data_IF_518189783829
#
_entry.id   IF_518189783829
#
_cell.length_a   1.000
_cell.length_b   1.000
_cell.length_c   1.000
_cell.angle_alpha   90.00
_cell.angle_beta   90.00
_cell.angle_gamma   90.00
#
_symmetry.space_group_name_H-M   'P 1'
#
loop_
_entity.id
_entity.type
_entity.pdbx_description
1 polymer ?
#
# COMPACT_ATOMS: atom_id res chain seq x y z
N UNK A 1 12.69 62.97 8.01
CA UNK A 1 12.58 61.78 7.45
C UNK A 1 12.82 60.68 8.39
N UNK A 2 11.72 60.43 8.59
CA UNK A 2 12.10 58.29 9.23
C UNK A 2 12.00 57.42 8.58
N UNK A 3 12.90 56.85 8.08
CA UNK A 3 13.03 56.12 7.01
C UNK A 3 12.55 54.74 7.96
N UNK A 4 11.67 53.63 7.54
CA UNK A 4 10.53 52.82 8.31
C UNK A 4 11.13 51.72 7.25
N UNK A 5 12.42 50.90 7.90
CA UNK A 5 12.65 49.66 7.64
C UNK A 5 11.56 48.49 7.63
N UNK A 6 10.92 47.88 6.66
CA UNK A 6 10.19 47.04 6.23
C UNK A 6 10.79 45.62 6.44
N UNK A 7 11.08 44.87 7.72
CA UNK A 7 11.51 43.36 7.95
C UNK A 7 10.38 42.68 6.87
N UNK A 8 11.42 42.01 5.65
CA UNK A 8 10.25 40.85 5.40
C UNK A 8 10.68 39.48 5.99
N UNK A 9 9.41 39.23 6.74
CA UNK A 9 10.33 37.63 7.27
C UNK A 9 9.29 36.27 6.51
N UNK A 10 10.54 35.93 5.70
CA UNK A 10 10.83 35.20 5.36
C UNK A 10 10.10 33.56 6.09
N UNK A 11 9.11 33.44 6.00
CA UNK A 11 7.88 31.98 6.19
C UNK A 11 8.78 31.18 5.86
N UNK A 12 9.75 30.20 6.45
CA UNK A 12 10.73 28.97 5.55
C UNK A 12 9.31 27.86 6.24
N UNK A 13 8.92 27.31 4.78
CA UNK A 13 7.71 26.27 4.91
C UNK A 13 8.77 25.36 5.33
N UNK A 14 8.90 24.62 6.35
CA UNK A 14 9.61 23.45 6.52
C UNK A 14 9.18 22.48 6.41
N UNK A 15 8.77 22.28 4.40
CA UNK A 15 8.23 20.83 4.43
C UNK A 15 8.59 19.56 5.28
N UNK A 16 8.07 19.16 6.17
CA UNK A 16 8.44 17.63 6.79
C UNK A 16 8.48 16.57 6.27
N UNK A 17 9.50 16.30 5.20
CA UNK A 17 9.51 14.92 4.50
C UNK A 17 9.56 13.87 5.98
N UNK A 18 8.27 13.20 5.76
CA UNK A 18 7.82 11.51 6.74
C UNK A 18 9.17 10.93 6.74
N UNK A 19 10.22 10.52 7.02
CA UNK A 19 11.32 9.58 7.30
C UNK A 19 10.44 8.41 6.80
N UNK A 20 11.22 7.40 6.05
CA UNK A 20 10.90 6.22 6.39
C UNK A 20 11.12 5.35 7.06
N UNK A 21 9.92 4.57 7.32
CA UNK A 21 9.83 3.48 8.75
C UNK A 21 11.20 2.95 8.80
N UNK A 22 11.32 1.66 10.11
CA UNK A 22 12.36 0.43 9.79
C UNK A 22 11.87 -0.51 8.75
N UNK A 23 10.44 -0.74 8.17
CA UNK A 23 9.63 -1.44 7.66
C UNK A 23 10.05 -1.07 5.86
N UNK A 24 9.88 0.32 6.14
CA UNK A 24 9.74 0.47 4.46
C UNK A 24 11.42 0.26 4.09
N UNK A 25 12.67 -0.31 5.02
CA UNK A 25 13.26 -0.07 4.46
C UNK A 25 13.75 -2.13 4.18
N UNK A 26 12.58 -2.71 4.02
CA UNK A 26 12.86 -4.01 4.41
C UNK A 26 12.44 -4.58 2.48
N UNK A 27 13.51 -5.17 1.68
CA UNK A 27 12.91 -4.77 0.53
C UNK A 27 12.12 -5.87 -0.09
N UNK A 28 12.22 -7.04 0.74
CA UNK A 28 12.00 -8.58 0.51
C UNK A 28 11.27 -9.21 1.58
N UNK A 29 10.20 -10.04 1.14
CA UNK A 29 9.85 -10.77 2.73
C UNK A 29 10.48 -11.28 3.69
N UNK A 30 10.43 -11.39 4.74
CA UNK A 30 11.48 -12.37 5.64
C UNK A 30 10.78 -14.03 5.12
N UNK A 31 12.33 -14.72 4.88
CA UNK A 31 11.88 -16.23 4.90
C UNK A 31 11.10 -17.14 5.77
N UNK A 32 10.41 -17.82 5.58
CA UNK A 32 9.93 -18.68 6.58
C UNK A 32 8.18 -18.98 6.14
N UNK A 33 7.31 -19.52 7.07
CA UNK A 33 6.19 -20.13 6.91
C UNK A 33 5.37 -18.97 6.97
N UNK A 34 4.74 -18.56 6.25
CA UNK A 34 3.25 -17.58 6.21
C UNK A 34 3.04 -17.40 7.80
N UNK A 35 2.99 -16.10 8.52
CA UNK A 35 2.48 -15.63 9.91
C UNK A 35 2.27 -14.35 9.84
N UNK A 36 0.81 -13.93 10.50
CA UNK A 36 0.28 -12.81 10.49
C UNK A 36 0.67 -12.32 12.03
N UNK A 37 1.76 -11.28 12.64
CA UNK A 37 1.64 -11.37 13.70
C UNK A 37 1.74 -9.90 14.07
N UNK A 38 0.60 -10.05 15.37
CA UNK A 38 0.39 -9.04 16.38
C UNK A 38 -1.30 -8.22 15.47
N UNK A 39 -1.59 -7.17 16.08
CA UNK A 39 -2.80 -6.58 15.33
C UNK A 39 -2.81 -5.88 13.47
N UNK A 40 -3.76 -5.74 13.18
CA UNK A 40 -3.80 -4.95 11.81
C UNK A 40 -2.87 -3.28 12.20
N UNK A 41 -3.00 -3.12 12.82
CA UNK A 41 -2.77 -1.51 13.27
C UNK A 41 -1.53 -1.70 14.01
N UNK A 42 -0.69 -2.62 14.81
CA UNK A 42 0.22 -3.01 15.36
C UNK A 42 1.05 -4.51 15.39
N UNK A 43 1.03 -4.44 13.98
CA UNK A 43 1.90 -6.10 13.71
C UNK A 43 2.95 -5.99 12.01
N UNK A 44 2.90 -7.24 12.09
CA UNK A 44 4.04 -7.43 11.12
C UNK A 44 3.94 -8.91 10.43
N UNK A 45 4.40 -9.04 9.33
CA UNK A 45 4.35 -10.31 8.63
C UNK A 45 5.51 -10.95 7.82
N UNK A 46 5.75 -12.71 8.57
CA UNK A 46 6.84 -13.42 7.86
C UNK A 46 6.10 -14.29 6.59
N UNK A 47 7.05 -14.89 6.19
CA UNK A 47 6.70 -15.51 4.88
C UNK A 47 5.19 -14.53 3.55
N UNK A 48 5.77 -13.19 4.13
CA UNK A 48 4.71 -12.47 2.65
C UNK A 48 4.55 -12.77 1.54
N UNK A 49 4.03 -12.86 0.56
CA UNK A 49 3.91 -13.12 -0.46
C UNK A 49 3.66 -11.52 -1.58
N UNK A 50 4.33 -11.86 -2.51
CA UNK A 50 4.21 -10.30 -3.29
C UNK A 50 2.49 -10.85 -4.28
N UNK A 51 1.58 -9.88 -4.54
CA UNK A 51 0.71 -9.78 -5.03
C UNK A 51 1.02 -9.29 -6.95
N UNK A 52 0.55 -10.56 -7.41
CA UNK A 52 1.00 -10.16 -8.95
C UNK A 52 0.61 -9.11 -9.68
N UNK A 53 1.64 -8.08 -10.03
CA UNK A 53 1.42 -6.88 -10.93
C UNK A 53 0.47 -7.09 -11.84
N UNK A 54 0.59 -8.21 -12.34
CA UNK A 54 0.49 -8.07 -14.32
C UNK A 54 -1.28 -9.26 -13.90
N UNK A 55 -2.00 -8.87 -14.42
CA UNK A 55 -3.06 -9.75 -14.39
C UNK A 55 -4.30 -9.11 -15.10
N UNK A 56 -5.04 -9.87 -15.60
CA UNK A 56 -6.42 -9.61 -16.56
C UNK A 56 -7.43 -8.97 -15.83
N UNK A 57 -8.08 -9.28 -14.44
CA UNK A 57 -8.26 -9.07 -13.82
C UNK A 57 -8.49 -8.43 -12.83
N UNK A 58 -7.19 -7.75 -12.44
CA UNK A 58 -7.27 -6.50 -11.53
C UNK A 58 -5.74 -5.69 -12.08
N UNK A 59 -5.89 -4.43 -11.45
CA UNK A 59 -4.41 -3.73 -11.81
C UNK A 59 -4.24 -3.46 -9.81
N UNK A 60 -2.79 -3.49 -9.77
CA UNK A 60 -2.64 -3.09 -8.60
C UNK A 60 -1.98 -1.51 -8.96
N UNK A 61 -2.85 -0.60 -7.83
CA UNK A 61 -1.75 0.94 -8.20
C UNK A 61 -0.70 1.08 -6.98
N UNK A 62 -0.62 2.31 -7.59
CA UNK A 62 1.07 3.03 -6.79
C UNK A 62 2.04 1.47 -6.31
N UNK A 63 2.45 1.21 -7.57
CA UNK A 63 3.63 0.05 -7.40
C UNK A 63 4.63 0.40 -6.86
N UNK A 64 5.07 1.89 -6.61
CA UNK A 64 6.49 2.43 -6.48
C UNK A 64 6.21 2.29 -4.74
N UNK A 65 5.06 2.55 -4.07
CA UNK A 65 5.05 2.30 -2.78
C UNK A 65 5.39 0.90 -2.21
N UNK A 66 5.76 -0.30 -3.24
CA UNK A 66 5.89 -1.48 -2.91
C UNK A 66 5.02 -2.60 -1.59
N UNK A 67 3.28 -1.53 -1.62
CA UNK A 67 2.58 -1.90 -0.84
C UNK A 67 1.56 -2.91 -1.39
N UNK A 68 2.23 -4.34 -1.61
CA UNK A 68 0.96 -5.00 -2.51
C UNK A 68 2.05 -6.29 -2.06
N UNK A 69 2.27 -7.06 -0.97
CA UNK A 69 2.84 -7.89 -0.38
C UNK A 69 1.50 -8.47 1.07
N UNK A 70 1.22 -9.40 1.05
CA UNK A 70 0.24 -9.85 2.32
C UNK A 70 0.31 -11.54 2.56
N UNK A 71 -0.56 -12.39 3.52
CA UNK A 71 -0.26 -13.45 3.65
C UNK A 71 -1.17 -14.06 2.26
N UNK A 72 -0.69 -15.47 1.94
CA UNK A 72 -0.34 -15.95 0.52
C UNK A 72 -2.21 -15.98 0.62
N UNK A 73 -2.84 -16.33 2.05
CA UNK A 73 -4.38 -16.74 1.64
C UNK A 73 -4.83 -15.28 1.26
N UNK A 74 -4.75 -14.02 1.48
CA UNK A 74 -5.03 -12.83 1.11
C UNK A 74 -4.92 -12.70 -0.09
N UNK A 75 -3.62 -13.10 -0.95
CA UNK A 75 -3.25 -13.08 -2.11
C UNK A 75 -3.99 -13.89 -3.14
N UNK A 76 -4.25 -14.94 -2.72
CA UNK A 76 -4.94 -15.90 -3.53
C UNK A 76 -6.79 -15.82 -3.55
N UNK A 77 -6.87 -15.15 -2.46
CA UNK A 77 -8.17 -14.47 -2.36
C UNK A 77 -8.64 -12.98 -3.45
N UNK A 78 -7.56 -12.35 -3.46
CA UNK A 78 -7.48 -11.12 -4.28
C UNK A 78 -7.96 -11.93 -5.94
N UNK A 79 -6.94 -12.66 -6.08
CA UNK A 79 -6.82 -13.23 -7.31
C UNK A 79 -8.27 -13.84 -7.61
N UNK A 80 -8.90 -15.10 -6.62
CA UNK A 80 -10.27 -15.02 -7.15
C UNK A 80 -11.31 -14.56 -7.44
N UNK A 81 -11.18 -13.18 -6.42
CA UNK A 81 -12.31 -12.10 -6.42
C UNK A 81 -11.94 -11.57 -7.80
N UNK A 82 -11.14 -10.98 -8.04
CA UNK A 82 -10.62 -10.24 -9.27
C UNK A 82 -11.01 -11.35 -10.59
N UNK A 83 -11.13 -12.45 -10.67
CA UNK A 83 -12.27 -13.75 -11.66
C UNK A 83 -13.09 -13.54 -11.44
N UNK A 84 -13.74 -13.54 -10.15
CA UNK A 84 -15.25 -13.53 -10.20
C UNK A 84 -15.77 -11.98 -10.77
N UNK A 85 -15.56 -11.13 -10.46
CA UNK A 85 -15.94 -9.90 -10.37
C UNK A 85 -15.66 -9.59 -12.06
N UNK A 86 -14.19 -9.74 -13.14
CA UNK A 86 -14.21 -10.26 -14.31
C UNK A 86 -15.08 -11.27 -15.04
N UNK A 87 -15.29 -11.94 -14.57
CA UNK A 87 -16.39 -13.13 -15.07
C UNK A 87 -17.90 -12.50 -15.16
N UNK A 88 -18.54 -11.99 -14.48
CA UNK A 88 -19.62 -11.46 -13.79
C UNK A 88 -19.64 -9.90 -15.26
N UNK A 89 -18.64 -9.37 -15.34
CA UNK A 89 -18.58 -8.25 -16.50
C UNK A 89 -18.71 -6.80 -15.77
N UNK A 90 -18.41 -7.02 -14.55
CA UNK A 90 -18.31 -5.88 -13.80
C UNK A 90 -17.04 -4.73 -13.88
N UNK A 91 -16.05 -5.51 -14.93
CA UNK A 91 -14.78 -4.30 -15.17
C UNK A 91 -13.47 -4.91 -14.22
N UNK A 92 -12.69 -4.48 -14.11
CA UNK A 92 -11.18 -4.40 -13.90
C UNK A 92 -11.14 -4.01 -12.01
N UNK A 93 -10.61 -5.11 -11.60
CA UNK A 93 -10.47 -4.63 -9.99
C UNK A 93 -9.04 -3.56 -10.14
N UNK A 94 -9.24 -2.25 -9.22
CA UNK A 94 -8.12 -1.92 -8.51
C UNK A 94 -7.54 -1.64 -7.36
N UNK A 95 -6.43 -2.34 -7.16
CA UNK A 95 -6.20 -2.80 -5.64
C UNK A 95 -5.81 -1.73 -5.53
N UNK A 96 -5.42 -1.22 -4.09
CA UNK A 96 -4.94 -0.08 -3.25
C UNK A 96 -3.98 -0.83 -2.47
N UNK A 97 -4.08 -0.12 -1.20
CA UNK A 97 -2.59 -0.73 -0.75
C UNK A 97 -3.30 -1.94 -0.02
N UNK A 98 -1.97 -2.92 0.27
CA UNK A 98 -1.64 -3.93 1.06
C UNK A 98 -0.55 -4.24 1.89
N UNK A 99 -0.16 -5.02 2.21
CA UNK A 99 0.87 -4.84 3.43
C UNK A 99 2.13 -4.65 2.58
N UNK A 100 3.61 -4.46 3.08
CA UNK A 100 4.87 -4.04 3.11
C UNK A 100 5.15 -5.32 2.76
N UNK A 101 6.65 -5.80 2.43
CA UNK A 101 7.26 -6.90 2.07
C UNK A 101 7.39 -7.97 3.68
N UNK A 102 7.49 -7.07 4.82
CA UNK A 102 7.22 -7.47 6.07
C UNK A 102 6.32 -7.13 6.92
N UNK A 103 5.38 -6.51 6.72
CA UNK A 103 4.18 -5.76 7.10
C UNK A 103 4.53 -4.49 7.79
N UNK A 104 3.66 -4.36 9.09
CA UNK A 104 4.63 -3.44 10.03
C UNK A 104 4.00 -1.76 9.29
N UNK A 105 4.19 -0.38 10.06
CA UNK A 105 3.69 0.76 10.02
C UNK A 105 4.51 1.41 8.47
N UNK A 106 3.80 2.28 7.87
CA UNK A 106 3.91 3.30 7.03
C UNK A 106 4.23 4.36 7.41
N UNK A 107 5.16 5.13 6.59
CA UNK A 107 5.06 6.76 7.29
C UNK A 107 4.26 7.42 7.24
N UNK A 108 3.14 6.82 6.73
CA UNK A 108 1.52 7.66 6.86
C UNK A 108 0.90 7.40 6.22
N UNK A 109 -0.62 7.75 6.32
CA UNK A 109 -1.41 7.38 5.57
C UNK A 109 -2.63 6.72 6.21
N UNK A 110 -1.96 5.84 6.56
CA UNK A 110 -2.93 4.01 6.92
C UNK A 110 -2.52 3.72 8.33
N UNK A 111 -3.43 3.12 9.12
CA UNK A 111 -3.06 2.50 10.23
C UNK A 111 -3.35 1.20 10.46
N UNK A 112 -3.78 0.94 9.03
CA UNK A 112 -3.53 -0.70 9.15
C UNK A 112 -2.99 -1.17 7.94
N UNK A 113 -2.74 -2.69 7.45
CA UNK A 113 -1.87 -3.34 6.31
C UNK A 113 -1.13 -3.85 6.99
N UNK A 114 -0.59 -3.45 8.22
CA UNK A 114 0.56 -4.03 9.06
C UNK A 114 0.53 -5.98 9.04
N UNK A 115 -0.17 -6.62 9.03
CA UNK A 115 -0.55 -7.80 9.10
C UNK A 115 -0.62 -8.94 7.82
N UNK A 116 -0.61 -8.12 6.69
CA UNK A 116 -0.57 -8.54 5.37
C UNK A 116 -1.76 -9.44 5.12
N UNK A 117 -3.15 -9.04 6.05
CA UNK A 117 -4.33 -9.66 5.91
C UNK A 117 -5.48 -8.19 5.24
N UNK A 118 -5.41 -7.46 4.86
CA UNK A 118 -6.28 -6.29 4.34
C UNK A 118 -5.81 -5.58 3.12
N UNK A 119 -6.79 -5.50 2.48
CA UNK A 119 -6.14 -4.23 1.06
C UNK A 119 -7.35 -4.02 1.13
N UNK A 120 -6.91 -2.21 0.39
CA UNK A 120 -8.08 -1.58 0.03
C UNK A 120 -8.26 -1.75 -1.54
N UNK A 121 -9.73 -1.86 -1.79
CA UNK A 121 -10.31 -1.74 -3.22
C UNK A 121 -11.15 -0.63 -3.54
N UNK A 122 -10.35 -0.29 -5.06
CA UNK A 122 -11.38 1.29 -5.20
C UNK A 122 -12.62 0.92 -5.80
N UNK A 123 -13.54 1.27 -5.23
CA UNK A 123 -15.13 1.42 -5.48
C UNK A 123 -15.42 1.49 -7.13
N UNK A 124 -14.82 2.02 -7.99
CA UNK A 124 -14.74 1.95 -9.35
C UNK A 124 -13.62 0.95 -10.29
N UNK A 125 -14.58 0.46 -10.58
CA UNK A 125 -14.41 -0.97 -12.03
C UNK A 125 -14.29 -0.20 -12.98
N UNK A 126 -12.72 0.25 -13.36
CA UNK A 126 -12.94 0.24 -15.15
C UNK A 126 -13.02 -0.42 -15.97
N UNK A 127 -13.54 -1.08 -17.29
CA UNK A 127 -14.17 -1.61 -18.36
C UNK A 127 -13.16 -2.50 -18.32
N UNK A 128 -11.59 -1.78 -18.96
CA UNK A 128 -10.28 -1.75 -18.98
C UNK A 128 -9.31 -1.58 -17.81
N UNK A 129 -7.79 -1.42 -18.61
CA UNK A 129 -6.75 -0.91 -17.46
C UNK A 129 -7.29 0.27 -17.44
N UNK A 130 -6.29 0.78 -16.12
CA UNK A 130 -6.74 2.51 -16.26
C UNK A 130 -4.99 2.64 -16.50
N UNK A 131 -4.74 3.38 -17.30
CA UNK A 131 -3.46 4.41 -17.50
C UNK A 131 -3.86 5.55 -17.17
#
# INVERSE_FOLDING_TARGET
MKKTAIALLALMASGASLAATPWQKITHPVAGSAQSIGAFSNGCIVGAQELPLQSDTYQVMRTDQRRYFGHPDLVLFIQRLGNQVHSLGLGTMLIGDMGMPAGGRFNGGHASHQTGLDVDIFLQLPKARWT
#
